data_IF_431661214585
#
_entry.id   IF_431661214585
#
_cell.length_a   1.000
_cell.length_b   1.000
_cell.length_c   1.000
_cell.angle_alpha   90.00
_cell.angle_beta   90.00
_cell.angle_gamma   90.00
#
_symmetry.space_group_name_H-M   'P 1'
#
loop_
_entity.id
_entity.type
_entity.pdbx_description
1 polymer ?
#
# COMPACT_ATOMS: atom_id res chain seq x y z
N UNK A 1 12.67 -12.15 -1.95
CA UNK A 1 11.52 -12.88 -2.54
C UNK A 1 11.09 -13.25 -1.55
N UNK A 2 9.62 -12.57 -1.34
CA UNK A 2 8.45 -13.10 -0.42
C UNK A 2 7.39 -13.00 -0.91
N UNK A 3 6.65 -14.15 -0.73
CA UNK A 3 5.51 -14.50 -1.02
C UNK A 3 4.30 -14.90 0.29
N UNK A 4 3.35 -14.05 0.34
CA UNK A 4 1.89 -14.73 0.93
C UNK A 4 1.28 -15.08 -0.09
N UNK A 5 0.70 -16.18 0.37
CA UNK A 5 -0.53 -17.24 -0.46
C UNK A 5 -1.31 -17.60 0.43
N UNK A 6 -2.98 -16.83 -0.23
CA UNK A 6 -4.07 -16.93 0.29
C UNK A 6 -5.08 -18.17 -0.21
N UNK A 7 -5.77 -18.84 0.55
CA UNK A 7 -7.47 -20.01 0.14
C UNK A 7 -7.69 -18.85 -0.78
N UNK A 8 -8.33 -19.83 -1.82
CA UNK A 8 -9.58 -19.08 -2.51
C UNK A 8 -8.80 -17.60 -3.45
N UNK A 9 -9.59 -16.71 -4.22
CA UNK A 9 -9.64 -15.45 -4.50
C UNK A 9 -10.22 -14.16 -3.79
N UNK A 10 -9.51 -13.97 -2.69
CA UNK A 10 -10.12 -13.17 -1.71
C UNK A 10 -10.01 -11.84 -2.42
N UNK A 11 -10.87 -10.93 -2.63
CA UNK A 11 -10.48 -9.42 -3.19
C UNK A 11 -8.98 -8.95 -2.14
N UNK A 12 -8.31 -8.02 -2.86
CA UNK A 12 -7.08 -7.44 -2.70
C UNK A 12 -7.25 -6.92 -1.35
N UNK A 13 -8.22 -6.08 -1.38
CA UNK A 13 -8.51 -5.07 -0.05
C UNK A 13 -8.86 -5.96 1.07
N UNK A 14 -9.06 -7.31 0.96
CA UNK A 14 -8.98 -8.00 2.42
C UNK A 14 -7.73 -8.65 3.02
N UNK A 15 -6.71 -8.78 2.08
CA UNK A 15 -5.57 -8.94 2.48
C UNK A 15 -4.73 -7.95 2.86
N UNK A 16 -4.67 -6.78 2.52
CA UNK A 16 -4.16 -5.83 3.08
C UNK A 16 -3.64 -6.41 4.19
N UNK A 17 -4.37 -6.37 5.47
CA UNK A 17 -3.95 -6.64 7.09
C UNK A 17 -3.17 -7.76 6.85
N UNK A 18 -2.54 -8.27 6.32
CA UNK A 18 -1.75 -10.25 6.63
C UNK A 18 -0.46 -9.80 5.88
N UNK A 19 -0.70 -8.45 5.31
CA UNK A 19 0.65 -8.05 4.84
C UNK A 19 1.81 -7.08 5.66
N UNK A 20 1.65 -5.91 6.01
CA UNK A 20 2.03 -5.32 7.47
C UNK A 20 2.21 -6.09 8.68
N UNK A 21 1.17 -6.74 9.13
CA UNK A 21 1.55 -8.10 9.52
C UNK A 21 2.47 -8.86 9.55
N UNK A 22 2.75 -9.39 8.46
CA UNK A 22 4.04 -10.30 7.75
C UNK A 22 5.50 -9.37 8.09
N UNK A 23 4.95 -8.33 7.22
CA UNK A 23 6.34 -7.37 6.92
C UNK A 23 7.09 -6.93 8.18
N UNK A 24 5.98 -6.43 9.27
CA UNK A 24 6.18 -6.44 10.97
C UNK A 24 6.86 -7.06 12.01
N UNK A 25 6.93 -8.63 11.51
CA UNK A 25 6.84 -9.15 12.12
C UNK A 25 8.59 -9.96 11.56
N UNK A 26 8.70 -9.73 10.33
CA UNK A 26 10.11 -9.67 9.50
C UNK A 26 11.27 -8.33 9.85
N UNK A 27 10.66 -7.13 10.35
CA UNK A 27 11.06 -6.60 10.85
C UNK A 27 11.73 -5.47 9.70
N UNK A 28 10.94 -6.01 8.21
CA UNK A 28 10.53 -5.13 7.39
C UNK A 28 10.39 -4.07 7.55
N UNK A 29 9.33 -3.44 8.02
CA UNK A 29 9.07 -1.88 7.98
C UNK A 29 8.66 -1.65 9.37
N UNK A 30 9.12 -0.72 9.60
CA UNK A 30 9.18 0.33 10.79
C UNK A 30 7.64 1.42 10.63
N UNK A 31 8.00 1.71 11.77
CA UNK A 31 6.62 3.00 12.15
C UNK A 31 7.37 4.72 11.44
N UNK A 32 6.79 5.34 10.57
CA UNK A 32 7.51 6.13 10.42
C UNK A 32 7.79 5.93 8.51
N UNK A 33 7.85 4.74 8.14
CA UNK A 33 8.09 3.91 7.06
C UNK A 33 6.84 4.36 6.01
N UNK A 34 7.48 4.97 4.53
CA UNK A 34 6.40 4.81 3.57
C UNK A 34 6.15 3.41 2.74
N UNK A 35 5.07 3.05 2.85
CA UNK A 35 4.61 1.94 1.97
C UNK A 35 3.73 2.29 0.22
N UNK A 36 4.53 1.45 -0.26
CA UNK A 36 3.31 1.99 -1.65
C UNK A 36 2.83 0.55 -2.19
N UNK A 37 1.38 0.81 -2.06
CA UNK A 37 0.64 -0.28 -2.03
C UNK A 37 -0.06 0.03 -3.72
N UNK A 38 -0.04 -1.69 -4.47
CA UNK A 38 -1.24 -0.97 -5.44
C UNK A 38 -2.91 -0.73 -4.91
N UNK A 39 -3.47 -0.22 -6.34
CA UNK A 39 -5.42 0.18 -6.05
C UNK A 39 -5.36 -0.78 -5.76
N UNK A 40 -5.96 -2.63 -5.75
CA UNK A 40 -6.59 -3.41 -5.70
C UNK A 40 -6.60 -3.34 -3.73
N UNK A 41 -5.30 -3.23 -3.07
CA UNK A 41 -5.24 -2.99 -1.67
C UNK A 41 -5.53 -1.68 -1.02
N UNK A 42 -6.48 -1.32 -1.85
CA UNK A 42 -6.53 0.28 -0.90
C UNK A 42 -8.26 0.07 -0.80
N UNK A 43 -8.72 0.63 0.29
CA UNK A 43 -9.81 0.60 0.65
C UNK A 43 -9.56 1.94 1.85
N UNK A 44 -10.99 2.62 2.10
CA UNK A 44 -10.39 3.52 3.29
C UNK A 44 -10.22 3.06 4.97
N UNK A 45 -10.81 2.02 5.02
CA UNK A 45 -10.42 1.10 6.31
C UNK A 45 -8.85 0.71 6.05
N UNK A 46 -8.43 0.28 4.90
CA UNK A 46 -7.24 -0.28 5.10
C UNK A 46 -5.72 1.05 5.00
N UNK A 47 -6.64 2.42 4.62
CA UNK A 47 -5.71 3.48 4.71
C UNK A 47 -5.60 3.65 6.82
N UNK A 48 -6.39 4.05 7.15
CA UNK A 48 -6.76 4.57 8.66
C UNK A 48 -5.99 3.10 9.14
N UNK A 49 -6.16 2.15 9.23
CA UNK A 49 -5.57 1.07 9.37
C UNK A 49 -3.91 1.15 9.32
N UNK A 50 -3.67 1.11 7.84
CA UNK A 50 -2.03 1.33 7.97
C UNK A 50 -1.56 2.56 9.00
N UNK A 51 -2.16 3.48 8.79
CA UNK A 51 -1.44 4.91 9.71
C UNK A 51 -1.62 4.40 10.97
N UNK A 52 -3.15 3.84 11.47
CA UNK A 52 -3.31 4.15 12.90
C UNK A 52 -2.43 2.82 13.80
N UNK A 53 -2.42 1.50 13.15
CA UNK A 53 -2.01 0.44 13.70
C UNK A 53 -0.24 0.05 13.25
N UNK A 54 -0.21 0.54 12.28
CA UNK A 54 1.41 0.29 11.44
C UNK A 54 2.18 1.16 12.03
N UNK A 55 1.49 2.52 11.84
CA UNK A 55 2.33 3.84 12.05
C UNK A 55 3.40 3.72 10.58
N UNK A 56 2.51 3.29 9.38
CA UNK A 56 3.10 3.86 8.12
C UNK A 56 2.11 4.68 7.33
N UNK A 57 2.91 5.45 6.49
CA UNK A 57 1.97 6.31 5.19
C UNK A 57 1.97 5.32 4.26
N UNK A 58 0.67 5.07 3.86
CA UNK A 58 0.62 4.03 1.90
C UNK A 58 0.63 5.20 1.20
N UNK A 59 1.14 5.34 0.47
CA UNK A 59 1.26 5.88 -1.12
C UNK A 59 0.88 5.24 -1.88
N UNK A 60 -0.54 5.82 -2.86
CA UNK A 60 -1.29 5.27 -3.86
C UNK A 60 -0.88 6.25 -5.00
N UNK A 61 -0.53 5.13 -5.83
CA UNK A 61 -0.70 5.96 -7.53
C UNK A 61 -1.43 5.90 -7.79
N UNK A 62 -2.27 7.10 -7.93
CA UNK A 62 -3.36 7.58 -9.23
C UNK A 62 -3.21 6.54 -10.53
N UNK A 63 -3.86 6.10 -11.18
CA UNK A 63 -3.78 5.34 -12.71
C UNK A 63 -3.67 6.36 -13.61
N UNK A 64 -4.07 7.52 -13.37
CA UNK A 64 -4.31 8.68 -14.18
C UNK A 64 -3.82 10.44 -14.40
N UNK A 65 -2.45 10.01 -13.03
CA UNK A 65 -1.61 11.32 -13.33
C UNK A 65 -0.90 11.13 -14.74
N UNK A 66 -1.29 11.84 -15.77
CA UNK A 66 -0.57 12.51 -16.96
C UNK A 66 0.26 13.23 -16.03
N UNK A 67 1.64 13.26 -15.83
CA UNK A 67 2.37 14.25 -15.45
C UNK A 67 1.92 15.55 -16.48
N UNK A 68 1.84 16.88 -15.96
CA UNK A 68 1.08 17.71 -16.55
C UNK A 68 2.58 17.87 -17.94
N UNK A 69 2.55 17.90 -19.04
CA UNK A 69 4.07 17.93 -19.20
C UNK A 69 3.90 19.49 -19.38
N UNK A 70 5.50 20.49 -18.85
CA UNK A 70 5.45 21.08 -18.45
C UNK A 70 5.77 22.00 -20.08
N UNK A 71 4.55 22.35 -20.44
CA UNK A 71 4.80 23.41 -21.58
C UNK A 71 6.02 23.90 -21.70
N UNK A 72 7.39 23.79 -22.28
CA UNK A 72 8.20 24.11 -22.11
C UNK A 72 7.79 25.61 -23.23
N UNK A 73 7.76 27.07 -22.63
CA UNK A 73 7.48 28.49 -23.04
C UNK A 73 7.94 28.34 -24.44
N UNK A 74 6.97 29.34 -25.99
CA UNK A 74 7.60 29.15 -26.72
C UNK A 74 7.86 30.90 -26.72
#
# INVERSE_FOLDING_TARGET
MAFLIHPGSPHDSRLFPAIPDDLKRRRVIRAGDRVICDKGYYAYDNYARGVKDYRIAPLIFLKNSSIPRSSSGE
#
